data_IF_232493606388
#
_entry.id   IF_232493606388
#
_cell.length_a   1.000
_cell.length_b   1.000
_cell.length_c   1.000
_cell.angle_alpha   90.00
_cell.angle_beta   90.00
_cell.angle_gamma   90.00
#
_symmetry.space_group_name_H-M   'P 1'
#
loop_
_entity.id
_entity.type
_entity.pdbx_description
1 polymer ?
#
# COMPACT_ATOMS: atom_id res chain seq x y z
N UNK A 1 -10.32 -4.83 0.48
CA UNK A 1 -9.01 -3.96 1.26
C UNK A 1 -8.40 -5.30 1.10
N UNK A 2 -6.81 -4.51 1.30
CA UNK A 2 -5.58 -5.71 1.19
C UNK A 2 -5.00 -4.61 2.25
N UNK A 3 -4.17 -4.94 3.20
CA UNK A 3 -3.32 -5.06 4.48
C UNK A 3 -1.98 -5.19 4.28
N UNK A 4 -0.87 -4.28 4.50
CA UNK A 4 0.30 -4.84 4.35
C UNK A 4 1.45 -3.86 5.14
N UNK A 5 2.13 -4.40 6.21
CA UNK A 5 3.24 -4.40 7.23
C UNK A 5 4.23 -3.45 6.40
N UNK A 6 4.63 -2.25 6.48
CA UNK A 6 6.18 -1.97 6.83
C UNK A 6 6.94 -1.44 7.92
N UNK A 7 8.22 -2.44 8.13
CA UNK A 7 8.76 -2.39 9.37
C UNK A 7 10.03 -1.91 9.24
N UNK A 8 10.37 -0.85 9.65
CA UNK A 8 11.91 -0.33 9.84
C UNK A 8 13.16 -1.58 10.65
N UNK A 9 14.20 -1.52 9.58
CA UNK A 9 15.07 -2.93 9.98
C UNK A 9 15.94 -1.99 11.02
N UNK A 10 16.10 -2.71 11.89
CA UNK A 10 17.10 -1.73 13.09
C UNK A 10 18.31 -1.07 12.55
N UNK A 11 19.04 -1.79 11.90
CA UNK A 11 20.58 -0.92 11.49
C UNK A 11 19.73 0.41 10.58
N UNK A 12 18.25 0.57 9.78
CA UNK A 12 18.36 1.38 8.87
C UNK A 12 16.86 1.96 9.37
N UNK A 13 16.61 3.27 10.89
CA UNK A 13 15.60 3.12 11.22
C UNK A 13 14.87 4.46 10.30
N UNK A 14 14.14 4.07 9.83
CA UNK A 14 13.36 5.90 9.30
C UNK A 14 11.90 6.03 9.85
N UNK A 15 11.23 7.10 9.54
CA UNK A 15 9.71 7.71 9.69
C UNK A 15 9.58 7.96 8.42
N UNK A 16 8.17 7.54 8.52
CA UNK A 16 7.25 8.19 7.31
C UNK A 16 7.01 9.67 7.17
N UNK A 17 7.08 10.15 6.00
CA UNK A 17 6.93 11.79 6.00
C UNK A 17 5.83 11.90 4.58
N UNK A 18 5.13 12.83 5.02
CA UNK A 18 3.95 12.96 3.99
C UNK A 18 2.64 12.54 4.33
N UNK A 19 1.65 12.41 3.39
CA UNK A 19 0.15 12.61 3.37
C UNK A 19 -0.11 10.78 3.71
N UNK A 20 -0.47 10.86 4.59
CA UNK A 20 -1.04 9.38 5.25
C UNK A 20 -2.52 9.05 4.64
N UNK A 21 -3.08 9.61 3.97
CA UNK A 21 -4.28 9.01 3.12
C UNK A 21 -4.10 9.71 1.86
N UNK A 22 -3.98 8.98 0.54
CA UNK A 22 -4.15 9.22 -1.06
C UNK A 22 -5.11 8.72 -1.63
N UNK A 23 -5.65 9.47 -2.79
CA UNK A 23 -6.66 8.74 -3.21
C UNK A 23 -5.84 8.77 -5.02
N UNK A 24 -5.89 7.99 -5.67
CA UNK A 24 -4.88 7.82 -7.20
C UNK A 24 -6.46 7.30 -7.65
N UNK A 25 -6.21 6.97 -9.64
CA UNK A 25 -7.14 6.87 -10.16
C UNK A 25 -7.68 5.52 -9.90
N UNK A 26 -7.40 4.70 -9.43
CA UNK A 26 -7.59 2.89 -9.42
C UNK A 26 -8.18 2.89 -7.86
N UNK A 27 -7.08 3.25 -6.97
CA UNK A 27 -6.86 2.97 -5.63
C UNK A 27 -6.68 4.13 -4.84
N UNK A 28 -7.49 3.49 -3.67
CA UNK A 28 -7.00 4.60 -1.91
C UNK A 28 -6.22 3.96 -1.44
N UNK A 29 -5.28 4.48 -0.57
CA UNK A 29 -4.73 3.93 -0.20
C UNK A 29 -4.36 5.05 1.40
N UNK A 30 -4.34 4.43 2.96
CA UNK A 30 -4.02 4.79 3.97
C UNK A 30 -2.81 4.05 4.70
N UNK A 31 -1.84 5.14 5.09
CA UNK A 31 -0.87 4.65 6.35
C UNK A 31 -1.00 5.18 7.33
N UNK A 32 -1.11 4.33 8.48
CA UNK A 32 -1.62 4.40 10.11
C UNK A 32 -0.02 4.32 10.75
N UNK A 33 0.50 4.55 11.63
CA UNK A 33 1.23 4.18 12.31
C UNK A 33 1.04 3.19 13.74
N UNK A 34 1.80 2.32 13.37
CA UNK A 34 1.68 1.70 14.76
C UNK A 34 2.72 1.17 15.87
N UNK A 35 2.71 1.59 17.12
CA UNK A 35 3.54 1.73 18.11
C UNK A 35 3.62 0.36 18.29
N UNK A 36 4.47 -0.91 18.20
CA UNK A 36 4.16 -2.07 18.64
C UNK A 36 5.71 -2.84 19.31
N UNK A 37 5.64 -2.19 21.01
CA UNK A 37 6.99 -2.34 21.11
C UNK A 37 7.72 -1.10 21.11
N UNK A 38 9.22 -1.25 21.36
CA UNK A 38 10.08 -0.01 21.19
C UNK A 38 10.52 0.04 19.49
N UNK A 39 9.75 -0.85 18.56
CA UNK A 39 9.41 -0.45 17.77
C UNK A 39 8.59 0.00 17.00
N UNK A 40 9.06 0.97 15.81
CA UNK A 40 7.59 1.79 15.05
C UNK A 40 7.15 1.06 14.14
N UNK A 41 6.20 0.30 13.92
CA UNK A 41 5.74 -0.38 12.44
C UNK A 41 4.66 0.77 11.46
N UNK A 42 4.65 0.08 10.19
CA UNK A 42 3.41 1.67 9.70
C UNK A 42 3.25 0.09 8.91
N UNK A 43 1.19 0.24 8.83
CA UNK A 43 0.41 -0.15 8.18
C UNK A 43 -0.34 0.62 7.27
N UNK A 44 -0.23 -0.07 6.08
CA UNK A 44 -0.47 0.68 4.54
C UNK A 44 -1.78 -0.63 4.43
N UNK A 45 -2.87 0.24 4.22
CA UNK A 45 -4.10 0.06 3.61
C UNK A 45 -4.48 0.09 2.43
N UNK A 46 -4.58 -0.35 1.05
CA UNK A 46 -4.99 0.08 -0.03
C UNK A 46 -6.49 -0.87 -0.56
N UNK A 47 -6.90 0.18 -0.99
CA UNK A 47 -8.80 -0.14 -1.46
C UNK A 47 -8.77 -0.51 -2.65
N UNK A 48 -9.12 -1.08 -3.61
CA UNK A 48 -9.65 -1.20 -4.90
C UNK A 48 -10.81 -0.02 -5.27
N UNK A 49 -11.00 0.69 -6.53
CA UNK A 49 -11.79 1.49 -6.87
C UNK A 49 -12.54 1.56 -7.77
N UNK A 50 -11.46 0.50 -8.72
CA UNK A 50 -12.26 0.09 -10.26
C UNK A 50 -12.87 -0.82 -9.94
N UNK A 51 -14.40 -0.50 -10.67
CA UNK A 51 -15.70 -1.43 -10.54
C UNK A 51 -15.43 -2.09 -11.85
N UNK A 52 -15.29 -1.94 -13.19
CA UNK A 52 -14.94 -2.28 -13.84
C UNK A 52 -13.85 -3.62 -14.27
N UNK A 53 -14.43 -4.61 -15.16
CA UNK A 53 -13.54 -5.59 -15.64
C UNK A 53 -11.79 -4.98 -16.40
N UNK A 54 -10.96 -5.67 -15.85
CA UNK A 54 -9.66 -5.39 -16.55
C UNK A 54 -8.57 -5.03 -15.50
N UNK A 55 -7.29 -5.27 -15.89
CA UNK A 55 -5.91 -4.65 -15.25
C UNK A 55 -5.97 -3.67 -15.13
N UNK A 56 -5.03 -2.92 -13.63
CA UNK A 56 -4.47 -1.61 -13.25
C UNK A 56 -3.02 -1.61 -12.53
N UNK A 57 -2.29 -1.29 -13.26
CA UNK A 57 -1.28 -1.13 -12.50
C UNK A 57 -1.20 0.36 -12.00
N UNK A 58 -0.96 0.43 -10.35
CA UNK A 58 -0.57 1.59 -9.74
C UNK A 58 0.67 1.84 -8.87
N UNK A 59 1.17 3.17 -9.11
CA UNK A 59 2.78 2.89 -7.71
C UNK A 59 2.27 3.86 -6.68
N UNK A 60 2.25 3.64 -5.46
CA UNK A 60 2.19 4.25 -4.18
C UNK A 60 4.09 4.72 -4.03
N UNK A 61 4.16 6.16 -3.56
CA UNK A 61 5.75 6.31 -3.37
C UNK A 61 5.40 6.78 -1.91
N UNK A 62 5.72 6.39 -1.05
CA UNK A 62 6.07 6.87 0.06
C UNK A 62 7.40 7.28 0.66
N UNK A 63 7.35 8.74 0.90
CA UNK A 63 8.81 9.65 1.42
C UNK A 63 8.94 9.13 2.82
N UNK A 64 10.53 9.10 3.05
CA UNK A 64 10.94 8.81 4.63
C UNK A 64 11.70 9.80 5.27
N UNK A 65 12.13 10.25 6.08
CA UNK A 65 13.84 10.63 6.72
C UNK A 65 15.09 10.15 6.25
N UNK A 66 14.68 8.57 6.20
CA UNK A 66 15.73 8.12 5.39
C UNK A 66 16.63 8.77 4.30
N UNK A 67 18.31 9.05 4.97
CA UNK A 67 19.11 9.87 3.76
C UNK A 67 19.51 8.40 2.89
N UNK A 68 19.09 7.26 3.49
CA UNK A 68 19.87 6.20 2.19
C UNK A 68 18.84 5.88 1.53
N UNK A 69 17.20 6.02 2.03
CA UNK A 69 16.22 5.69 0.67
C UNK A 69 14.71 6.45 1.37
N UNK A 70 15.00 7.82 0.65
CA UNK A 70 14.39 8.64 1.15
C UNK A 70 12.91 8.19 0.01
N UNK A 71 12.67 7.47 -0.63
CA UNK A 71 11.42 7.25 -1.24
C UNK A 71 11.56 5.37 -1.09
N UNK A 72 10.01 4.86 -1.25
CA UNK A 72 9.75 3.59 -0.87
C UNK A 72 8.66 3.78 -2.10
N UNK A 73 8.81 2.68 -3.35
CA UNK A 73 8.12 2.37 -4.00
C UNK A 73 7.11 1.23 -4.24
N UNK A 74 6.19 1.16 -3.79
CA UNK A 74 5.28 0.01 -3.92
C UNK A 74 4.27 -0.18 -5.01
N UNK A 75 4.13 -1.68 -5.79
CA UNK A 75 3.72 -1.65 -7.08
C UNK A 75 2.65 -2.48 -6.21
N UNK A 76 1.37 -2.08 -7.03
CA UNK A 76 -0.15 -2.49 -6.64
C UNK A 76 -0.33 -2.48 -8.20
N UNK A 77 -0.39 -3.95 -8.11
CA UNK A 77 -1.40 -4.47 -9.37
C UNK A 77 -2.80 -5.45 -8.87
N UNK A 78 -4.01 -4.94 -10.20
CA UNK A 78 -5.22 -4.75 -9.95
C UNK A 78 -5.53 -6.09 -11.19
N UNK A 79 -6.19 -7.61 -11.08
CA UNK A 79 -6.96 -7.88 -11.93
C UNK A 79 -8.24 -8.07 -11.71
N UNK A 80 -9.11 -7.47 -12.19
CA UNK A 80 -10.54 -7.54 -12.17
C UNK A 80 -11.17 -8.25 -13.47
N UNK A 81 -11.46 -10.24 -12.96
CA UNK A 81 -12.09 -10.52 -13.53
C UNK A 81 -13.84 -10.68 -13.92
N UNK A 82 -14.13 -11.03 -14.49
CA UNK A 82 -15.54 -10.95 -14.66
C UNK A 82 -15.92 -12.49 -14.28
N UNK A 83 -16.88 -12.50 -12.39
CA UNK A 83 -17.20 -13.72 -12.62
C UNK A 83 -17.88 -14.56 -13.45
N UNK A 84 -17.48 -15.58 -13.90
CA UNK A 84 -18.46 -16.20 -15.02
C UNK A 84 -19.85 -16.75 -13.87
N UNK A 85 -20.31 -16.33 -14.83
CA UNK A 85 -21.98 -17.16 -14.32
C UNK A 85 -22.09 -18.01 -14.35
N UNK A 86 -22.07 -18.76 -13.89
CA UNK A 86 -22.11 -20.35 -13.81
C UNK A 86 -20.46 -20.96 -13.44
N UNK A 87 -20.21 -21.37 -12.61
CA UNK A 87 -19.21 -22.53 -11.70
C UNK A 87 -20.36 -23.68 -11.18
N UNK A 88 -20.27 -24.50 -12.28
CA UNK A 88 -21.31 -25.60 -12.15
C UNK A 88 -19.73 -26.86 -11.99
N UNK A 89 -19.69 -27.21 -10.96
CA UNK A 89 -19.05 -28.52 -10.32
C UNK A 89 -19.81 -29.36 -9.57
#
# INVERSE_FOLDING_TARGET
>A
MRTVKIIPEEKYPFKMVGDRTVHKKYIRYELEEAKRSDKTEYVLTVANLKKEKGRYFETIRLKTDSKIRPDIRIRVYGNILNRPAGGKK
#
